data_IF_294143220211
#
_entry.id   IF_294143220211
#
_cell.length_a   1.000
_cell.length_b   1.000
_cell.length_c   1.000
_cell.angle_alpha   90.00
_cell.angle_beta   90.00
_cell.angle_gamma   90.00
#
_symmetry.space_group_name_H-M   'P 1'
#
loop_
_entity.id
_entity.type
_entity.pdbx_description
1 polymer ?
#
# COMPACT_ATOMS: atom_id res chain seq x y z
N UNK A 1 12.86 1.27 -24.06
CA UNK A 1 13.20 0.76 -22.82
C UNK A 1 13.56 -0.89 -22.51
N UNK A 2 14.63 -0.49 -22.44
CA UNK A 2 14.89 -2.18 -21.65
C UNK A 2 14.65 -2.54 -20.47
N UNK A 3 13.67 -3.66 -20.07
CA UNK A 3 13.26 -4.08 -18.88
C UNK A 3 14.23 -3.69 -17.99
N UNK A 4 14.35 -3.78 -16.34
CA UNK A 4 15.67 -4.47 -15.49
C UNK A 4 15.81 -5.63 -15.37
N UNK A 5 17.00 -6.33 -15.17
CA UNK A 5 17.23 -7.64 -15.14
C UNK A 5 17.51 -7.95 -13.31
N UNK A 6 17.75 -6.78 -12.86
CA UNK A 6 18.11 -6.66 -11.59
C UNK A 6 17.09 -7.87 -10.61
N UNK A 7 17.34 -8.43 -9.75
CA UNK A 7 16.76 -9.27 -9.05
C UNK A 7 16.73 -8.92 -7.74
N UNK A 8 17.42 -7.93 -7.35
CA UNK A 8 17.19 -7.04 -6.01
C UNK A 8 16.18 -6.62 -6.05
N UNK A 9 15.82 -5.32 -7.41
CA UNK A 9 14.82 -4.77 -7.49
C UNK A 9 13.49 -5.48 -7.95
N UNK A 10 13.40 -6.52 -8.61
CA UNK A 10 12.27 -7.72 -8.81
C UNK A 10 11.77 -8.05 -7.00
N UNK A 11 12.65 -8.26 -6.41
CA UNK A 11 12.63 -9.35 -4.59
C UNK A 11 12.04 -8.15 -3.88
N UNK A 12 12.57 -6.64 -3.80
CA UNK A 12 11.99 -5.76 -3.43
C UNK A 12 10.46 -5.17 -3.62
N UNK A 13 10.27 -5.27 -4.92
CA UNK A 13 8.84 -5.17 -5.14
C UNK A 13 8.01 -6.12 -4.45
N UNK A 14 8.22 -7.64 -4.71
CA UNK A 14 7.62 -8.89 -4.13
C UNK A 14 7.36 -8.35 -2.84
N UNK A 15 8.18 -7.70 -1.83
CA UNK A 15 8.42 -7.21 -0.19
C UNK A 15 7.06 -6.27 0.05
N UNK A 16 7.28 -5.49 -0.90
CA UNK A 16 6.25 -4.23 -0.96
C UNK A 16 4.78 -4.97 -1.21
N UNK A 17 4.75 -5.94 -1.94
CA UNK A 17 3.31 -6.67 -2.56
C UNK A 17 2.86 -6.83 -0.97
N UNK A 18 3.84 -8.26 -0.24
CA UNK A 18 3.68 -8.71 0.96
C UNK A 18 3.44 -7.57 2.64
N UNK A 19 3.94 -6.35 2.42
CA UNK A 19 3.53 -5.36 3.06
C UNK A 19 2.35 -4.82 2.97
N UNK A 20 1.58 -5.03 1.58
CA UNK A 20 0.50 -4.66 1.41
C UNK A 20 -0.70 -5.80 2.08
N UNK A 21 -0.09 -7.10 1.91
CA UNK A 21 -0.95 -8.23 2.08
C UNK A 21 -1.17 -8.11 3.99
N UNK A 22 0.46 -7.76 4.35
CA UNK A 22 -0.22 -7.56 6.10
C UNK A 22 -0.92 -6.37 6.76
N UNK A 23 -0.68 -5.44 5.78
CA UNK A 23 -1.01 -3.99 6.22
C UNK A 23 -2.67 -4.35 6.53
N UNK A 24 -3.51 -4.78 4.57
CA UNK A 24 -4.81 -5.30 4.37
C UNK A 24 -5.21 -6.23 5.86
N UNK A 25 -4.78 -7.26 5.96
CA UNK A 25 -4.83 -8.24 6.62
C UNK A 25 -5.02 -7.95 8.45
N UNK A 26 -4.64 -6.95 8.58
CA UNK A 26 -4.56 -6.17 10.23
C UNK A 26 -5.55 -5.30 10.47
N UNK A 27 -6.09 -4.53 9.03
CA UNK A 27 -6.86 -3.51 8.64
C UNK A 27 -8.43 -4.57 8.71
N UNK A 28 -7.94 -5.79 8.32
CA UNK A 28 -9.65 -6.69 8.26
C UNK A 28 -10.05 -7.30 9.62
N UNK A 29 -8.57 -7.73 10.28
CA UNK A 29 -8.66 -8.49 11.52
C UNK A 29 -8.75 -7.52 12.77
N UNK A 30 -8.16 -6.57 12.94
CA UNK A 30 -7.50 -5.51 13.74
C UNK A 30 -8.29 -4.48 13.86
N UNK A 31 -9.47 -3.93 13.38
CA UNK A 31 -9.96 -2.67 12.28
C UNK A 31 -9.27 -1.39 13.83
N UNK A 32 -9.73 -1.76 14.91
CA UNK A 32 -9.87 -0.53 15.96
C UNK A 32 -8.47 -0.18 16.27
N UNK A 33 -7.06 -1.07 15.89
CA UNK A 33 -5.78 -1.37 16.09
C UNK A 33 -5.30 -0.73 15.47
N UNK A 34 -5.60 -0.63 14.12
CA UNK A 34 -5.08 0.25 13.05
C UNK A 34 -5.53 1.70 12.77
N UNK A 35 -6.52 2.10 13.45
CA UNK A 35 -6.58 3.70 13.56
C UNK A 35 -5.97 4.04 14.92
N UNK A 36 -5.28 3.38 16.07
CA UNK A 36 -4.15 3.99 16.87
C UNK A 36 -3.01 3.83 16.06
N UNK A 37 -2.18 2.91 14.82
CA UNK A 37 -0.99 2.94 14.31
C UNK A 37 -1.29 4.48 13.60
N UNK A 38 -2.66 5.00 12.96
CA UNK A 38 -2.67 6.28 12.33
C UNK A 38 -2.08 7.60 13.09
N UNK A 39 -1.96 7.03 14.38
CA UNK A 39 -1.98 7.98 15.58
C UNK A 39 -3.10 8.70 15.98
N UNK A 40 -4.60 8.14 15.98
CA UNK A 40 -5.65 8.69 16.45
C UNK A 40 -6.13 7.85 17.32
N UNK A 41 -7.19 8.54 18.50
CA UNK A 41 -7.85 7.90 19.33
C UNK A 41 -9.23 7.06 18.97
N UNK A 42 -8.84 5.89 19.46
CA UNK A 42 -9.98 4.82 19.13
C UNK A 42 -11.42 5.24 19.63
N UNK A 43 -12.79 5.59 18.94
CA UNK A 43 -13.85 6.33 19.22
C UNK A 43 -14.64 5.32 20.22
N UNK A 44 -15.28 5.88 21.39
CA UNK A 44 -15.35 5.23 22.75
C UNK A 44 -16.89 5.28 22.40
N UNK A 45 -17.59 6.42 21.48
CA UNK A 45 -18.86 6.15 20.85
C UNK A 45 -19.48 5.01 19.81
N UNK A 46 -20.70 4.10 20.42
CA UNK A 46 -21.18 2.90 20.07
C UNK A 46 -21.38 3.21 18.43
N UNK A 47 -21.84 4.28 17.79
CA UNK A 47 -22.13 4.69 15.91
C UNK A 47 -20.89 4.62 15.64
N UNK A 48 -19.67 5.24 16.27
CA UNK A 48 -18.59 5.56 15.35
C UNK A 48 -17.69 4.64 15.59
N UNK A 49 -17.56 3.31 16.50
CA UNK A 49 -17.27 2.16 16.74
C UNK A 49 -18.12 1.05 15.50
N UNK A 50 -18.96 1.06 15.35
CA UNK A 50 -19.46 0.84 14.10
C UNK A 50 -19.22 1.02 12.67
N UNK A 51 -19.21 2.29 12.66
CA UNK A 51 -18.43 2.95 11.10
C UNK A 51 -17.53 2.37 11.21
N UNK A 52 -16.51 2.37 11.95
CA UNK A 52 -15.24 2.10 11.82
C UNK A 52 -14.71 0.14 12.03
N UNK A 53 -15.95 -0.66 12.37
CA UNK A 53 -15.95 -2.26 12.11
C UNK A 53 -16.40 -2.53 11.03
N UNK A 54 -17.12 -1.19 10.12
CA UNK A 54 -17.32 -1.51 8.70
C UNK A 54 -16.74 -1.40 7.97
N UNK A 55 -15.86 0.06 7.85
CA UNK A 55 -15.22 1.05 6.96
C UNK A 55 -13.73 0.23 7.13
N UNK A 56 -13.02 0.04 7.99
CA UNK A 56 -11.60 -0.17 7.78
C UNK A 56 -11.26 -1.68 7.32
N UNK A 57 -12.09 -2.23 7.91
CA UNK A 57 -12.41 -4.00 6.93
C UNK A 57 -12.20 -3.61 5.49
N UNK A 58 -13.32 -3.04 5.15
CA UNK A 58 -13.63 -2.65 3.68
C UNK A 58 -12.33 -2.10 2.91
N UNK A 59 -11.52 -1.08 3.49
CA UNK A 59 -10.56 -0.32 3.26
C UNK A 59 -9.25 -1.54 3.13
N UNK A 60 -8.84 -2.67 4.00
CA UNK A 60 -8.70 -3.40 4.39
C UNK A 60 -8.71 -4.94 2.96
N UNK A 61 -9.46 -4.82 2.83
CA UNK A 61 -10.25 -5.84 1.49
C UNK A 61 -9.04 -5.11 -0.16
N UNK A 62 -9.49 -4.06 -0.20
CA UNK A 62 -8.78 -3.33 -1.03
C UNK A 62 -7.42 -3.69 -1.20
N UNK A 63 -6.38 -3.42 -0.13
CA UNK A 63 -5.64 -3.30 0.24
C UNK A 63 -4.53 -4.85 0.15
N UNK A 64 -5.32 -5.77 0.87
CA UNK A 64 -5.25 -7.04 0.52
C UNK A 64 -5.34 -7.08 -1.16
N UNK A 65 -6.22 -6.98 -1.53
CA UNK A 65 -6.58 -7.51 -3.05
C UNK A 65 -5.17 -7.04 -4.23
N UNK A 66 -4.81 -5.46 -3.34
CA UNK A 66 -3.82 -4.92 -4.21
C UNK A 66 -2.62 -5.40 -4.01
N UNK A 67 -2.09 -6.17 -2.59
CA UNK A 67 -0.99 -6.45 -2.44
C UNK A 67 -0.96 -8.44 -3.12
N UNK A 68 -2.03 -8.64 -2.86
CA UNK A 68 -2.23 -10.40 -3.40
C UNK A 68 -1.65 -10.42 -4.77
N UNK A 69 -2.13 -9.22 -5.42
CA UNK A 69 -2.12 -9.18 -7.12
C UNK A 69 -1.15 -8.55 -7.54
N UNK A 70 -0.25 -7.96 -6.66
CA UNK A 70 1.16 -7.47 -6.66
C UNK A 70 2.00 -8.83 -6.36
N UNK A 71 2.14 -9.51 -5.49
CA UNK A 71 2.83 -10.70 -5.28
C UNK A 71 2.36 -12.13 -6.10
N UNK A 72 1.28 -12.15 -6.71
CA UNK A 72 1.16 -12.96 -7.74
C UNK A 72 1.76 -12.53 -9.18
N UNK A 73 1.92 -11.06 -9.37
CA UNK A 73 2.78 -10.53 -10.45
C UNK A 73 3.93 -11.02 -10.18
N UNK A 74 4.49 -10.39 -9.04
CA UNK A 74 5.99 -11.44 -8.63
C UNK A 74 6.34 -12.59 -8.95
N UNK A 75 5.57 -13.18 -8.28
CA UNK A 75 6.00 -14.79 -8.29
C UNK A 75 5.87 -15.37 -9.60
N UNK A 76 4.73 -15.17 -10.46
CA UNK A 76 4.39 -15.64 -11.49
C UNK A 76 4.03 -15.01 -12.93
N UNK A 77 4.30 -13.75 -13.08
CA UNK A 77 4.11 -13.11 -13.80
C UNK A 77 5.49 -12.59 -14.34
N UNK A 78 5.38 -10.94 -15.20
CA UNK A 78 6.69 -10.45 -16.37
C UNK A 78 6.79 -9.24 -15.63
N UNK A 79 8.30 -8.89 -15.62
CA UNK A 79 8.90 -7.80 -15.13
C UNK A 79 8.19 -6.37 -15.16
N UNK A 80 7.46 -6.52 -16.65
CA UNK A 80 6.63 -5.08 -17.28
C UNK A 80 5.42 -4.79 -16.24
N UNK A 81 4.62 -6.04 -16.27
CA UNK A 81 3.48 -5.80 -15.58
C UNK A 81 3.80 -5.60 -13.85
N UNK A 82 4.93 -6.59 -13.06
CA UNK A 82 5.42 -5.89 -11.76
C UNK A 82 5.92 -4.47 -12.02
N UNK A 83 6.24 -3.90 -13.29
CA UNK A 83 6.45 -2.44 -12.39
C UNK A 83 5.34 -1.47 -13.12
N UNK A 84 4.64 -1.99 -13.52
CA UNK A 84 3.12 -1.16 -13.84
C UNK A 84 2.11 -0.88 -11.97
N UNK A 85 2.70 -2.77 -11.88
CA UNK A 85 1.66 -2.40 -10.43
C UNK A 85 2.06 -2.05 -9.42
N UNK A 86 3.54 -2.23 -9.37
CA UNK A 86 4.49 -1.27 -8.50
C UNK A 86 3.60 0.50 -8.46
N UNK A 87 4.17 0.93 -9.93
CA UNK A 87 3.28 2.17 -10.35
C UNK A 87 1.67 2.53 -9.64
N UNK A 88 0.93 1.76 -9.81
CA UNK A 88 -0.56 1.54 -8.90
C UNK A 88 -0.29 1.93 -7.60
N UNK A 89 0.90 1.42 -6.60
CA UNK A 89 0.77 1.34 -5.95
C UNK A 89 1.17 2.81 -5.31
N UNK A 90 1.95 3.51 -5.69
CA UNK A 90 2.64 5.02 -5.83
C UNK A 90 0.86 5.90 -6.38
N UNK A 91 0.01 5.44 -6.95
CA UNK A 91 -1.40 6.39 -6.68
C UNK A 91 -2.21 5.75 -5.49
N UNK A 92 -1.94 5.09 -5.28
CA UNK A 92 -2.63 4.78 -4.16
C UNK A 92 -2.02 5.04 -2.66
N UNK A 93 -1.10 5.06 -2.34
CA UNK A 93 -0.19 5.93 -1.04
C UNK A 93 -0.26 7.18 -1.31
N UNK A 94 -0.34 8.06 -2.50
CA UNK A 94 -0.49 9.65 -2.84
C UNK A 94 -2.30 9.74 -2.47
N UNK A 95 -3.22 9.24 -2.83
CA UNK A 95 -4.56 9.01 -2.48
C UNK A 95 -4.71 8.87 -1.24
N UNK A 96 -3.88 8.13 -0.73
CA UNK A 96 -4.29 7.67 0.83
C UNK A 96 -3.61 8.83 1.91
N UNK A 97 -2.48 9.65 1.74
CA UNK A 97 -1.76 10.41 2.26
C UNK A 97 -2.81 11.81 1.78
N UNK A 98 -3.39 12.05 0.97
CA UNK A 98 -4.34 13.10 0.46
C UNK A 98 -5.93 13.55 1.46
N UNK A 99 -6.00 11.97 1.68
CA UNK A 99 -7.36 11.65 2.68
C UNK A 99 -6.54 11.77 3.88
N UNK A 100 -5.12 11.42 4.60
CA UNK A 100 -5.33 11.51 5.89
C UNK A 100 -4.57 12.83 5.87
N UNK A 101 -4.03 13.50 5.02
CA UNK A 101 -4.15 15.50 5.28
C UNK A 101 -5.34 15.94 5.73
N UNK A 102 -6.39 15.68 5.15
CA UNK A 102 -7.72 16.62 5.46
C UNK A 102 -8.25 16.09 6.79
N UNK A 103 -7.51 15.25 7.50
CA UNK A 103 -8.08 14.93 8.84
C UNK A 103 -6.74 15.59 10.28
N UNK A 104 -5.45 15.85 9.31
CA UNK A 104 -4.71 16.06 9.97
C UNK A 104 -3.87 16.18 9.38
N UNK A 105 -2.74 17.75 9.18
CA UNK A 105 -1.50 17.79 8.75
C UNK A 105 -0.47 17.05 9.53
N UNK A 106 0.41 16.54 8.40
CA UNK A 106 1.54 15.53 8.96
C UNK A 106 1.01 14.23 8.77
N UNK A 107 -0.38 13.61 8.91
CA UNK A 107 -1.03 12.61 8.94
C UNK A 107 -0.59 11.90 7.53
N UNK A 108 0.21 12.79 6.30
CA UNK A 108 0.14 12.28 4.96
C UNK A 108 1.15 11.45 5.19
N UNK A 109 2.01 11.51 5.83
CA UNK A 109 3.30 10.89 5.79
C UNK A 109 3.42 9.53 6.14
N UNK A 110 2.20 8.99 6.89
CA UNK A 110 2.08 7.47 7.15
C UNK A 110 1.72 6.74 5.32
N UNK A 111 1.59 7.62 4.68
CA UNK A 111 1.01 6.87 3.16
C UNK A 111 1.87 7.68 2.61
N UNK A 112 2.54 8.38 2.31
CA UNK A 112 3.80 9.33 1.43
C UNK A 112 5.18 8.94 1.71
N UNK A 113 5.49 8.17 2.79
CA UNK A 113 6.68 7.78 2.94
C UNK A 113 7.04 6.44 2.27
N UNK A 114 5.91 5.94 1.74
CA UNK A 114 6.19 4.57 0.87
C UNK A 114 6.02 5.44 -0.69
N UNK A 115 5.59 6.42 -1.37
CA UNK A 115 5.70 7.33 -2.57
C UNK A 115 6.58 7.22 -3.59
N UNK A 116 7.84 7.88 -2.43
CA UNK A 116 9.47 7.24 -3.33
C UNK A 116 10.11 6.19 -3.49
N UNK A 117 9.69 5.28 -2.51
CA UNK A 117 10.14 3.95 -2.86
C UNK A 117 9.86 2.85 -3.82
N UNK A 118 8.26 3.37 -3.87
CA UNK A 118 7.16 2.25 -4.76
C UNK A 118 7.73 3.36 -6.47
N UNK A 119 7.55 4.69 -6.42
CA UNK A 119 8.38 5.41 -7.33
C UNK A 119 9.64 4.80 -8.14
N UNK A 120 10.61 5.11 -7.33
CA UNK A 120 11.84 4.39 -7.23
C UNK A 120 11.86 2.75 -7.86
N UNK A 121 11.36 1.88 -7.45
CA UNK A 121 10.76 0.48 -7.49
C UNK A 121 10.73 0.49 -8.75
N UNK A 122 9.25 1.06 -9.05
CA UNK A 122 8.68 0.58 -10.83
C UNK A 122 8.98 1.36 -11.92
N UNK A 123 9.96 2.50 -11.43
CA UNK A 123 10.49 3.24 -12.73
C UNK A 123 11.49 2.54 -13.11
N UNK A 124 12.44 1.84 -11.96
CA UNK A 124 13.84 0.94 -11.88
C UNK A 124 13.24 -0.15 -12.70
N UNK A 125 11.80 -0.88 -12.60
CA UNK A 125 11.58 -2.29 -13.38
C UNK A 125 11.44 -1.75 -14.32
N UNK A 126 11.08 -0.69 -14.76
CA UNK A 126 10.47 -0.25 -16.30
C UNK A 126 11.26 0.01 -16.60
N UNK A 127 13.00 0.42 -16.55
CA UNK A 127 14.07 0.50 -17.57
C UNK A 127 14.19 2.20 -17.12
N UNK A 128 13.90 2.88 -16.42
CA UNK A 128 14.31 4.46 -16.57
C UNK A 128 15.35 4.57 -16.11
N UNK A 129 16.05 3.55 -15.60
CA UNK A 129 18.11 4.03 -14.94
C UNK A 129 18.56 2.69 -15.37
N UNK A 130 18.12 2.18 -16.42
CA UNK A 130 18.97 1.35 -17.30
C UNK A 130 19.79 1.81 -18.54
#
# INVERSE_FOLDING_TARGET
>A
MTLSTSPLLVNSAGVLGHLLVVGGSAAVFSPRSVIGAFGLDTPSAPESQRLIDLLVPLYGFRELSLGLSMVAVWRYGNIKTLGWTTMAVVVTALGDGWVARKQRKGMEWVHWGLTPIALGLGAGLLGYFD
#
